data_IF_634607335643
#
_entry.id   IF_634607335643
#
_cell.length_a   1.000
_cell.length_b   1.000
_cell.length_c   1.000
_cell.angle_alpha   90.00
_cell.angle_beta   90.00
_cell.angle_gamma   90.00
#
_symmetry.space_group_name_H-M   'P 1'
#
loop_
_entity.id
_entity.type
_entity.pdbx_description
1 polymer ?
#
# COMPACT_ATOMS: atom_id res chain seq x y z
N UNK A 1 7.61 -0.94 2.09
CA UNK A 1 8.38 -2.09 1.40
C UNK A 1 7.87 -3.39 2.58
N UNK A 2 6.56 -4.25 1.51
CA UNK A 2 6.50 -5.43 1.67
C UNK A 2 7.73 -6.42 2.33
N UNK A 3 8.17 -6.91 3.54
CA UNK A 3 8.99 -8.10 3.66
C UNK A 3 8.69 -9.50 3.14
N UNK A 4 9.90 -10.24 2.29
CA UNK A 4 9.08 -11.23 1.32
C UNK A 4 8.43 -12.22 2.69
N UNK A 5 8.74 -12.50 3.50
CA UNK A 5 8.16 -13.30 4.72
C UNK A 5 6.67 -13.11 4.81
N UNK A 6 6.22 -11.87 4.61
CA UNK A 6 5.12 -11.58 4.60
C UNK A 6 3.90 -11.44 3.86
N UNK A 7 4.64 -11.45 2.60
CA UNK A 7 3.82 -12.38 1.42
C UNK A 7 3.88 -13.43 0.91
N UNK A 8 4.57 -13.71 1.71
CA UNK A 8 4.75 -15.80 1.17
C UNK A 8 4.05 -16.23 2.13
N UNK A 9 3.73 -15.72 3.53
CA UNK A 9 2.59 -16.14 4.90
C UNK A 9 0.92 -16.12 4.15
N UNK A 10 0.87 -14.91 3.84
CA UNK A 10 -0.88 -14.32 3.16
C UNK A 10 -0.97 -15.60 1.95
N UNK A 11 0.28 -15.71 0.60
CA UNK A 11 -0.49 -16.55 -0.32
C UNK A 11 -1.11 -17.73 0.28
N UNK A 12 -0.05 -18.24 1.07
CA UNK A 12 -0.78 -19.75 1.77
C UNK A 12 -1.81 -19.58 2.68
N UNK A 13 -2.37 -18.46 3.41
CA UNK A 13 -3.40 -18.52 3.77
C UNK A 13 -4.72 -17.60 3.34
N UNK A 14 -4.74 -17.40 2.46
CA UNK A 14 -5.42 -16.50 1.72
C UNK A 14 -5.83 -15.39 2.32
N UNK A 15 -5.72 -14.48 3.13
CA UNK A 15 -5.57 -13.64 3.61
C UNK A 15 -5.77 -12.48 2.57
N UNK A 16 -6.76 -11.30 3.02
CA UNK A 16 -6.26 -10.66 2.12
C UNK A 16 -5.84 -9.23 2.03
N UNK A 17 -4.86 -8.86 0.99
CA UNK A 17 -3.80 -8.13 1.93
C UNK A 17 -4.27 -6.50 0.72
N UNK A 18 -3.73 -5.48 0.77
CA UNK A 18 -3.68 -3.93 0.21
C UNK A 18 -2.28 -3.44 0.83
N UNK A 19 -1.71 -2.84 -0.63
CA UNK A 19 -0.18 -2.10 -0.30
C UNK A 19 -0.62 -0.67 -0.18
N UNK A 20 -0.38 -0.10 0.23
CA UNK A 20 -0.76 1.99 -0.24
C UNK A 20 1.03 2.61 -0.32
N UNK A 21 1.12 3.58 -0.83
CA UNK A 21 2.02 4.58 -0.92
C UNK A 21 2.32 5.14 0.53
N UNK A 22 3.63 5.15 1.08
CA UNK A 22 3.67 5.98 2.39
C UNK A 22 4.41 7.37 1.65
N UNK A 23 4.93 7.80 0.45
CA UNK A 23 5.65 9.03 0.10
C UNK A 23 7.34 8.13 -0.20
N UNK A 24 8.26 9.04 0.28
CA UNK A 24 9.97 9.11 -0.07
C UNK A 24 10.81 8.64 1.41
N UNK A 25 11.28 7.94 1.51
CA UNK A 25 12.08 7.41 2.35
C UNK A 25 12.88 9.16 2.13
N UNK A 26 13.64 9.62 3.34
CA UNK A 26 14.68 10.47 3.54
C UNK A 26 16.13 10.38 3.25
N UNK A 27 17.02 9.07 3.22
CA UNK A 27 17.85 8.78 2.86
C UNK A 27 18.32 9.02 1.33
N UNK A 28 17.35 8.50 0.85
CA UNK A 28 18.03 7.86 -0.71
C UNK A 28 16.61 8.21 -1.40
N UNK A 29 15.39 9.03 -1.24
CA UNK A 29 14.24 9.21 -1.69
C UNK A 29 14.26 8.65 -2.61
N UNK A 30 13.77 7.23 -2.18
CA UNK A 30 12.95 5.81 -2.96
C UNK A 30 11.60 5.82 -2.18
N UNK A 31 10.34 5.16 -3.02
CA UNK A 31 9.26 4.99 -2.43
C UNK A 31 9.35 4.27 -1.64
N UNK A 32 8.53 4.23 -0.65
CA UNK A 32 7.80 3.75 0.72
C UNK A 32 6.38 3.39 0.56
N UNK A 33 6.24 1.89 1.17
CA UNK A 33 4.94 1.44 1.34
C UNK A 33 4.34 0.91 2.54
N UNK A 34 3.53 1.14 3.28
CA UNK A 34 2.39 -0.08 4.07
C UNK A 34 1.92 -0.81 3.79
N UNK A 35 1.51 -1.93 4.46
CA UNK A 35 0.82 -2.93 4.04
C UNK A 35 -0.27 -3.35 5.26
N UNK A 36 -1.41 -3.30 4.74
CA UNK A 36 -3.00 -3.57 5.49
C UNK A 36 -2.98 -5.37 5.29
N UNK A 37 -3.24 -5.80 6.54
CA UNK A 37 -3.42 -7.71 6.25
C UNK A 37 -4.83 -7.49 6.80
N UNK A 38 -6.29 -8.10 6.02
CA UNK A 38 -7.44 -8.54 6.79
C UNK A 38 -7.04 -9.62 7.31
N UNK A 39 -8.61 -10.16 7.75
CA UNK A 39 -9.60 -11.25 7.97
C UNK A 39 -9.72 -11.68 6.76
N UNK A 40 -9.91 -13.12 6.86
CA UNK A 40 -10.18 -13.72 5.62
C UNK A 40 -11.67 -13.67 5.19
N UNK A 41 -12.10 -13.07 3.84
CA UNK A 41 -13.39 -12.99 3.76
C UNK A 41 -13.75 -11.02 4.21
N UNK A 42 -13.06 -10.32 4.61
CA UNK A 42 -12.83 -8.93 5.11
C UNK A 42 -12.44 -8.04 4.47
N UNK A 43 -12.46 -8.05 3.19
CA UNK A 43 -11.68 -7.22 2.23
C UNK A 43 -12.13 -5.39 2.33
N UNK A 44 -13.03 -5.32 2.69
CA UNK A 44 -14.45 -4.22 2.98
C UNK A 44 -13.68 -3.41 4.28
N UNK A 45 -13.09 -3.89 4.90
CA UNK A 45 -12.68 -3.54 6.47
C UNK A 45 -10.86 -2.72 5.66
N UNK A 46 -10.21 -3.48 5.32
CA UNK A 46 -8.88 -3.43 5.01
C UNK A 46 -8.96 -2.45 3.71
N UNK A 47 -10.05 -2.41 2.71
CA UNK A 47 -9.70 -1.51 1.79
C UNK A 47 -10.74 0.03 2.41
N UNK A 48 -11.56 -0.31 3.07
CA UNK A 48 -11.76 1.30 3.70
C UNK A 48 -11.06 2.11 4.91
N UNK A 49 -10.20 1.15 5.02
CA UNK A 49 -8.75 1.82 6.12
C UNK A 49 -8.01 2.00 4.95
N UNK A 50 -7.66 1.49 3.85
CA UNK A 50 -6.08 2.14 2.75
C UNK A 50 -7.08 3.43 2.31
N UNK A 51 -8.43 3.62 2.02
CA UNK A 51 -8.93 4.44 1.42
C UNK A 51 -9.04 5.94 1.96
N UNK A 52 -9.11 5.47 3.05
CA UNK A 52 -9.13 6.68 4.71
C UNK A 52 -7.55 7.45 4.71
N UNK A 53 -6.52 6.29 4.41
CA UNK A 53 -5.12 6.61 4.28
C UNK A 53 -4.90 7.54 3.18
N UNK A 54 -5.26 6.88 2.42
CA UNK A 54 -4.99 7.55 1.02
C UNK A 54 -5.38 8.98 0.61
N UNK A 55 -6.72 9.64 1.61
CA UNK A 55 -7.24 10.59 1.51
C UNK A 55 -6.57 11.71 2.19
N UNK A 56 -6.10 11.07 2.75
CA UNK A 56 -5.14 11.43 3.95
C UNK A 56 -4.19 12.06 4.31
N UNK A 57 -3.02 11.80 2.78
CA UNK A 57 -1.97 11.47 2.52
C UNK A 57 -1.66 12.07 0.88
N UNK A 58 -2.71 11.83 0.13
CA UNK A 58 -2.61 11.94 -1.77
C UNK A 58 -1.60 11.40 -2.17
N UNK A 59 -0.68 10.24 -1.42
CA UNK A 59 0.95 10.22 -2.01
C UNK A 59 0.41 9.17 -3.29
N UNK A 60 -0.95 8.28 -3.49
CA UNK A 60 -1.30 7.62 -4.69
C UNK A 60 -1.69 8.15 -5.92
N UNK A 61 -1.51 10.09 -5.53
CA UNK A 61 -1.42 10.84 -6.68
C UNK A 61 -0.37 11.27 -7.33
N UNK A 62 1.04 10.94 -6.62
CA UNK A 62 2.19 10.99 -7.22
C UNK A 62 2.82 10.43 -8.48
N UNK A 63 2.98 10.91 -9.51
CA UNK A 63 3.65 10.03 -10.27
C UNK A 63 4.86 11.07 -11.01
N UNK A 64 6.11 9.93 -11.34
CA UNK A 64 6.58 10.67 -12.06
C UNK A 64 6.49 11.80 -13.29
N UNK A 65 7.33 12.66 -13.69
CA UNK A 65 6.84 13.97 -14.16
C UNK A 65 6.18 13.35 -16.01
N UNK A 66 7.14 12.36 -16.57
CA UNK A 66 7.01 12.02 -17.40
C UNK A 66 5.67 10.99 -17.57
N UNK A 67 4.58 10.78 -17.01
CA UNK A 67 3.40 10.39 -16.79
C UNK A 67 2.45 10.69 -16.29
N UNK A 68 2.56 12.33 -16.08
CA UNK A 68 1.19 12.93 -16.18
C UNK A 68 0.99 13.57 -17.19
N UNK A 69 -0.28 13.80 -17.40
CA UNK A 69 -1.38 13.98 -17.90
C UNK A 69 -1.46 15.67 -18.19
N UNK A 70 -0.84 16.73 -18.85
CA UNK A 70 -1.44 17.69 -19.07
C UNK A 70 -2.72 18.51 -19.32
#
# INVERSE_FOLDING_TARGET
RSSGNQTAITNLTGHPVVVVPTGFDKRFNVPTSITFIGKLYDEATILSAAKAYQNATGWDKMHPAMFTSN
#
